data_IF_961526270528
#
_entry.id   IF_961526270528
#
_cell.length_a   1.000
_cell.length_b   1.000
_cell.length_c   1.000
_cell.angle_alpha   90.00
_cell.angle_beta   90.00
_cell.angle_gamma   90.00
#
_symmetry.space_group_name_H-M   'P 1'
#
loop_
_entity.id
_entity.type
_entity.pdbx_description
1 polymer ?
#
# COMPACT_ATOMS: atom_id res chain seq x y z
N UNK A 1 13.23 12.59 9.40
CA UNK A 1 11.46 12.25 9.26
C UNK A 1 11.14 12.87 10.85
N UNK A 2 9.82 12.52 11.04
CA UNK A 2 9.23 13.53 11.77
C UNK A 2 9.53 12.91 13.61
N UNK A 3 9.87 11.71 13.68
CA UNK A 3 10.52 11.15 14.74
C UNK A 3 11.91 10.70 15.06
N UNK A 4 12.48 11.02 13.73
CA UNK A 4 14.07 10.05 14.03
C UNK A 4 14.72 10.86 14.68
N UNK A 5 14.78 11.92 15.47
CA UNK A 5 15.41 12.28 16.33
C UNK A 5 15.48 12.36 17.72
N UNK A 6 14.12 12.25 17.83
CA UNK A 6 13.11 11.63 19.22
C UNK A 6 13.72 10.51 19.66
N UNK A 7 13.92 9.09 18.45
CA UNK A 7 14.38 7.74 18.44
C UNK A 7 15.61 7.59 18.93
N UNK A 8 16.62 8.33 17.85
CA UNK A 8 17.64 8.74 17.88
C UNK A 8 18.66 8.94 19.64
N UNK A 9 17.69 9.72 20.16
CA UNK A 9 18.12 9.91 21.61
C UNK A 9 17.45 9.06 22.42
N UNK A 10 16.25 8.62 22.36
CA UNK A 10 15.79 7.48 23.33
C UNK A 10 16.79 6.07 22.75
N UNK A 11 17.66 5.67 21.82
CA UNK A 11 18.45 4.84 21.69
C UNK A 11 20.15 5.24 22.58
N UNK A 12 20.33 6.83 22.86
CA UNK A 12 21.30 7.00 22.95
C UNK A 12 21.04 6.88 24.99
N UNK A 13 20.09 6.94 25.27
CA UNK A 13 19.67 7.27 26.90
C UNK A 13 19.38 5.09 26.93
N UNK A 14 19.62 4.96 26.12
CA UNK A 14 18.79 3.06 26.66
C UNK A 14 20.34 2.70 26.44
N UNK A 15 21.06 2.99 25.87
CA UNK A 15 23.19 2.76 25.65
C UNK A 15 23.32 3.17 27.42
N UNK A 16 23.64 4.88 27.86
CA UNK A 16 23.62 4.80 28.84
C UNK A 16 23.06 4.36 30.02
N UNK A 17 22.36 4.03 30.30
CA UNK A 17 21.38 3.47 30.91
C UNK A 17 21.81 1.63 31.10
N UNK A 18 22.26 1.42 29.61
CA UNK A 18 23.47 -0.17 29.63
C UNK A 18 22.33 -1.47 29.15
N UNK A 19 21.21 -0.84 29.01
CA UNK A 19 19.51 -1.53 28.58
C UNK A 19 20.27 -2.42 27.65
N UNK A 20 21.14 -2.52 26.04
CA UNK A 20 21.97 -2.79 25.43
C UNK A 20 22.85 -2.80 25.52
N UNK A 21 23.40 -3.79 24.56
CA UNK A 21 25.26 -3.56 24.43
C UNK A 21 24.99 -4.28 23.21
N UNK A 22 26.69 -3.89 22.47
CA UNK A 22 27.01 -4.94 21.54
C UNK A 22 27.25 -6.38 21.90
N UNK A 23 26.33 -7.08 20.83
CA UNK A 23 27.22 -6.81 18.85
C UNK A 23 25.19 -6.36 18.64
N UNK A 24 24.40 -6.13 20.04
CA UNK A 24 22.60 -6.01 19.84
C UNK A 24 22.76 -4.42 18.95
N UNK A 25 21.92 -3.76 18.01
CA UNK A 25 21.45 -3.10 17.06
C UNK A 25 20.07 -2.38 17.27
N UNK A 26 20.10 -1.21 17.57
CA UNK A 26 19.03 -0.07 17.66
C UNK A 26 18.96 0.45 16.13
N UNK A 27 17.80 0.20 15.22
CA UNK A 27 17.71 1.03 13.89
C UNK A 27 16.44 2.06 13.80
N UNK A 28 16.59 2.77 13.49
CA UNK A 28 15.23 3.60 13.25
C UNK A 28 14.86 3.35 11.87
N UNK A 29 13.68 2.95 11.27
CA UNK A 29 13.13 2.31 10.28
C UNK A 29 11.83 3.17 9.71
N UNK A 30 12.32 4.61 9.55
CA UNK A 30 11.36 5.39 9.41
C UNK A 30 10.71 5.76 7.64
N UNK A 31 9.82 6.24 7.53
CA UNK A 31 9.33 6.40 6.67
C UNK A 31 9.17 7.98 6.03
N UNK A 32 8.19 8.13 4.74
CA UNK A 32 8.10 9.41 3.97
C UNK A 32 6.32 9.12 4.58
N UNK A 33 5.88 11.06 4.49
CA UNK A 33 4.13 11.20 4.48
C UNK A 33 3.98 10.76 3.83
N UNK A 34 2.65 10.13 3.60
CA UNK A 34 1.56 10.14 2.48
C UNK A 34 1.31 11.49 2.29
N UNK A 35 1.08 11.78 0.77
CA UNK A 35 0.85 12.87 0.22
C UNK A 35 -0.72 12.80 -0.70
N UNK A 36 -1.50 13.86 -0.39
CA UNK A 36 -2.69 14.06 -1.77
C UNK A 36 -1.94 14.55 -2.81
N UNK A 37 -2.87 14.19 -4.32
CA UNK A 37 -2.60 15.06 -5.74
C UNK A 37 -1.68 16.59 -5.09
N UNK A 38 -2.47 16.86 -4.32
CA UNK A 38 -1.63 18.38 -4.03
C UNK A 38 -0.50 18.42 -3.14
N UNK A 39 0.01 17.81 -3.11
CA UNK A 39 1.32 17.62 -2.47
C UNK A 39 1.57 17.86 -0.92
N UNK A 40 0.33 17.78 -0.34
CA UNK A 40 -0.38 17.83 1.54
C UNK A 40 -0.34 16.76 1.66
N UNK A 41 -0.51 16.65 3.03
CA UNK A 41 -1.00 15.40 4.01
C UNK A 41 -2.17 14.82 3.00
N UNK A 42 -2.02 13.81 2.76
CA UNK A 42 -3.42 12.88 2.31
C UNK A 42 -4.73 12.84 3.23
N UNK A 43 -5.38 13.42 2.95
CA UNK A 43 -6.99 13.68 3.75
C UNK A 43 -8.16 13.48 2.72
N UNK A 44 -9.09 13.40 3.25
CA UNK A 44 -10.68 13.36 2.31
C UNK A 44 -10.50 14.40 1.88
N UNK A 45 -11.73 14.32 1.11
CA UNK A 45 -12.30 15.75 0.20
C UNK A 45 -12.83 16.96 1.45
N UNK A 46 -13.27 16.20 2.48
CA UNK A 46 -14.02 17.28 3.28
C UNK A 46 -12.39 17.95 4.58
N UNK A 47 -11.56 17.30 3.77
CA UNK A 47 -9.96 17.39 5.27
C UNK A 47 -9.62 16.07 6.18
N UNK A 48 -10.85 16.05 6.41
CA UNK A 48 -10.45 14.60 7.67
C UNK A 48 -9.27 13.93 7.21
N UNK A 49 -8.88 12.83 8.00
CA UNK A 49 -8.01 11.81 8.30
C UNK A 49 -8.54 10.73 7.10
N UNK A 50 -8.46 10.35 6.43
CA UNK A 50 -8.65 8.61 5.66
C UNK A 50 -8.24 8.17 6.48
N UNK A 51 -9.35 7.74 6.83
CA UNK A 51 -9.64 5.92 7.76
C UNK A 51 -9.18 5.26 6.71
N UNK A 52 -8.24 4.10 7.62
CA UNK A 52 -7.56 2.92 6.55
C UNK A 52 -8.86 2.33 5.61
N UNK A 53 -9.44 2.05 6.39
CA UNK A 53 -10.82 0.97 6.41
C UNK A 53 -11.35 1.08 4.65
N UNK A 54 -11.78 2.70 5.06
CA UNK A 54 -12.72 2.86 3.52
C UNK A 54 -11.88 3.25 2.20
N UNK A 55 -9.84 3.23 2.18
CA UNK A 55 -8.98 3.43 1.45
C UNK A 55 -9.03 1.97 0.80
N UNK A 56 -9.15 1.19 1.82
CA UNK A 56 -8.68 -0.21 1.43
C UNK A 56 -10.02 -0.65 0.41
N UNK A 57 -11.46 -0.21 1.13
CA UNK A 57 -12.83 -0.93 0.48
C UNK A 57 -12.70 -0.29 -0.96
N UNK A 58 -12.74 1.13 -0.42
CA UNK A 58 -12.50 1.89 -2.31
C UNK A 58 -10.96 1.09 -3.32
N UNK A 59 -10.78 0.49 -2.92
CA UNK A 59 -9.40 -0.05 -3.46
C UNK A 59 -9.86 -1.47 -4.33
N UNK A 60 -10.61 -2.16 -3.27
CA UNK A 60 -11.56 -3.31 -3.57
C UNK A 60 -12.29 -2.86 -5.07
N UNK A 61 -13.39 -2.10 -4.74
CA UNK A 61 -14.47 -1.59 -5.65
C UNK A 61 -13.65 -1.44 -6.74
N UNK A 62 -12.63 -0.48 -6.89
CA UNK A 62 -11.98 -0.12 -8.23
C UNK A 62 -11.67 -1.56 -8.63
N UNK A 63 -10.59 -2.13 -8.19
CA UNK A 63 -9.97 -3.44 -8.65
C UNK A 63 -11.22 -4.47 -8.65
N UNK A 64 -12.60 -4.89 -8.54
CA UNK A 64 -13.87 -5.49 -9.15
C UNK A 64 -14.27 -4.24 -10.49
N UNK A 65 -14.62 -2.98 -10.33
CA UNK A 65 -14.98 -2.66 -11.49
C UNK A 65 -13.82 -2.65 -12.64
N UNK A 66 -12.75 -3.20 -12.72
CA UNK A 66 -11.34 -2.86 -13.64
C UNK A 66 -11.63 -4.41 -14.12
N UNK A 67 -11.70 -5.81 -13.04
CA UNK A 67 -12.25 -6.75 -13.60
C UNK A 67 -13.38 -7.19 -14.14
N UNK A 68 -13.89 -6.72 -14.10
CA UNK A 68 -15.32 -6.61 -14.74
C UNK A 68 -15.56 -6.09 -15.93
N UNK A 69 -15.08 -4.61 -16.22
CA UNK A 69 -14.72 -4.26 -17.37
C UNK A 69 -13.55 -4.88 -18.60
N UNK A 70 -12.49 -5.67 -18.26
CA UNK A 70 -11.58 -6.15 -18.62
C UNK A 70 -12.21 -7.75 -19.34
N UNK A 71 -13.63 -8.35 -18.02
CA UNK A 71 -14.04 -9.62 -19.05
C UNK A 71 -14.70 -9.13 -20.43
N UNK A 72 -15.53 -8.29 -19.87
CA UNK A 72 -15.97 -7.78 -21.15
C UNK A 72 -15.07 -7.01 -22.88
N UNK A 73 -14.24 -6.67 -22.33
CA UNK A 73 -13.41 -6.57 -23.46
C UNK A 73 -12.78 -7.72 -24.21
N UNK A 74 -12.34 -8.87 -23.33
CA UNK A 74 -11.42 -10.22 -23.92
C UNK A 74 -12.20 -11.01 -24.40
N UNK A 75 -13.87 -10.85 -24.76
CA UNK A 75 -14.42 -11.94 -24.85
C UNK A 75 -14.40 -13.29 -24.43
N UNK A 76 -13.40 -13.37 -23.43
CA UNK A 76 -13.40 -14.52 -22.17
C UNK A 76 -14.63 -15.36 -22.09
N UNK A 77 -14.95 -15.98 -22.06
CA UNK A 77 -15.41 -17.05 -21.80
C UNK A 77 -15.33 -17.08 -19.71
N UNK A 78 -16.57 -17.40 -19.29
CA UNK A 78 -16.53 -17.20 -18.05
C UNK A 78 -17.29 -15.96 -17.02
N UNK A 79 -18.30 -15.61 -16.77
CA UNK A 79 -18.97 -16.51 -16.19
C UNK A 79 -18.53 -17.07 -14.93
N UNK A 80 -17.10 -16.22 -14.49
CA UNK A 80 -16.88 -16.11 -13.03
C UNK A 80 -18.15 -15.51 -12.38
N UNK A 81 -18.31 -16.80 -11.11
CA UNK A 81 -19.41 -16.48 -10.00
C UNK A 81 -19.15 -15.21 -9.56
N UNK A 82 -20.07 -14.28 -8.90
CA UNK A 82 -19.92 -13.33 -8.62
C UNK A 82 -19.31 -13.08 -7.20
N UNK A 83 -18.79 -14.63 -6.55
CA UNK A 83 -18.03 -14.87 -5.35
C UNK A 83 -16.62 -14.55 -5.64
N UNK A 84 -16.50 -15.49 -7.01
CA UNK A 84 -14.92 -15.12 -7.68
C UNK A 84 -14.58 -14.20 -7.95
N UNK A 85 -15.25 -13.30 -8.11
CA UNK A 85 -14.77 -12.03 -8.92
C UNK A 85 -14.59 -10.99 -7.73
N UNK A 86 -15.64 -11.41 -6.65
CA UNK A 86 -15.40 -10.50 -5.32
C UNK A 86 -13.83 -10.95 -4.71
N UNK A 87 -13.92 -12.33 -4.43
CA UNK A 87 -12.47 -12.57 -4.04
C UNK A 87 -11.15 -12.04 -4.81
N UNK A 88 -10.94 -12.02 -6.06
CA UNK A 88 -10.33 -11.70 -6.82
C UNK A 88 -9.93 -10.16 -7.25
N UNK A 89 -10.93 -9.38 -6.59
CA UNK A 89 -10.73 -8.02 -6.50
C UNK A 89 -10.27 -7.73 -4.90
N UNK A 90 -10.60 -8.81 -4.07
CA UNK A 90 -10.43 -7.83 -2.79
C UNK A 90 -8.85 -8.47 -2.83
N UNK A 91 -8.50 -9.76 -3.14
CA UNK A 91 -6.88 -9.90 -3.23
C UNK A 91 -5.79 -8.87 -4.12
N UNK A 92 -6.82 -8.10 -5.91
CA UNK A 92 -6.09 -7.20 -6.30
C UNK A 92 -6.00 -6.34 -5.61
N UNK A 93 -6.97 -5.29 -5.09
CA UNK A 93 -7.31 -4.19 -4.44
C UNK A 93 -5.97 -3.98 -3.15
N UNK A 94 -6.37 -5.51 -2.41
CA UNK A 94 -4.89 -5.55 -0.89
C UNK A 94 -3.15 -5.15 -1.54
N UNK A 95 -3.33 -5.97 -2.78
CA UNK A 95 -1.84 -6.38 -3.46
C UNK A 95 -1.35 -4.68 -3.87
N UNK A 96 -2.69 -4.50 -4.64
CA UNK A 96 -2.22 -2.89 -5.24
C UNK A 96 -1.82 -1.62 -4.46
N UNK A 97 -2.29 -2.29 -3.01
CA UNK A 97 -2.34 -0.38 -2.51
C UNK A 97 -0.93 -0.99 -1.68
N UNK A 98 -0.38 -2.55 -1.33
CA UNK A 98 0.75 -2.69 -0.67
C UNK A 98 2.28 -2.55 -1.66
N UNK A 99 2.26 -3.33 -2.72
CA UNK A 99 2.68 -3.08 -3.42
C UNK A 99 2.78 -1.32 -4.23
N UNK A 100 2.40 -0.57 -4.13
CA UNK A 100 2.24 0.58 -4.61
C UNK A 100 3.27 1.60 -3.51
N UNK A 101 3.03 0.94 -2.20
CA UNK A 101 3.75 1.90 -1.11
C UNK A 101 5.23 1.43 -1.03
N UNK A 102 5.44 -0.26 -1.22
CA UNK A 102 6.59 -1.10 -1.41
C UNK A 102 7.36 -0.66 -2.64
N UNK A 103 6.79 -0.54 -3.48
CA UNK A 103 7.79 -0.07 -4.33
C UNK A 103 8.74 1.15 -4.56
N UNK A 104 8.40 2.12 -3.42
CA UNK A 104 8.52 3.59 -3.52
C UNK A 104 9.95 3.37 -2.52
N UNK A 105 10.61 4.25 -2.40
CA UNK A 105 11.66 4.16 -1.52
C UNK A 105 11.57 4.92 -0.24
N UNK A 106 11.30 3.95 0.69
CA UNK A 106 10.42 4.47 2.25
C UNK A 106 10.63 5.67 2.66
N UNK A 107 11.81 6.08 2.32
CA UNK A 107 12.38 7.50 3.06
C UNK A 107 11.65 8.70 2.25
N UNK A 108 11.42 8.88 1.35
CA UNK A 108 10.60 9.92 0.35
C UNK A 108 9.17 10.06 0.69
N UNK A 109 8.54 10.91 1.29
CA UNK A 109 7.35 11.20 0.78
C UNK A 109 6.81 10.91 -0.61
N UNK A 110 5.57 10.08 -0.77
CA UNK A 110 5.50 10.06 -1.83
C UNK A 110 2.85 10.38 -1.79
N UNK A 111 2.97 10.34 -3.14
CA UNK A 111 1.77 11.07 -3.07
C UNK A 111 0.65 9.71 -4.33
N UNK A 112 0.00 9.43 -2.65
CA UNK A 112 -0.92 8.15 -3.24
C UNK A 112 -1.94 9.03 -4.28
N UNK A 113 -2.09 7.71 -5.02
CA UNK A 113 -2.96 8.29 -6.38
C UNK A 113 -3.37 6.72 -6.20
N UNK A 114 -4.82 6.59 -6.51
CA UNK A 114 -5.79 5.00 -7.02
C UNK A 114 -5.22 4.91 -8.48
N UNK A 115 -5.77 5.60 -9.49
CA UNK A 115 -5.37 5.65 -10.89
C UNK A 115 -3.52 5.24 -11.15
N UNK A 116 -2.85 5.66 -10.59
CA UNK A 116 -1.46 5.69 -10.39
C UNK A 116 -1.29 3.43 -9.83
N UNK A 117 -1.86 3.52 -8.97
CA UNK A 117 -2.03 2.57 -8.14
C UNK A 117 -2.42 1.30 -9.09
N UNK A 118 -3.73 1.83 -9.71
CA UNK A 118 -3.85 0.69 -10.36
C UNK A 118 -3.28 0.28 -12.37
N UNK A 119 -2.54 1.48 -12.44
CA UNK A 119 -1.58 1.10 -13.91
C UNK A 119 -0.72 0.40 -13.20
N UNK A 120 -0.32 0.29 -11.90
CA UNK A 120 0.92 -0.82 -11.32
C UNK A 120 -0.17 -2.18 -10.84
N UNK A 121 -1.18 -1.98 -10.11
CA UNK A 121 -2.49 -3.09 -9.94
C UNK A 121 -2.00 -4.13 -11.51
N UNK A 122 -1.88 -3.64 -12.38
CA UNK A 122 -1.67 -4.68 -13.60
C UNK A 122 -0.12 -5.38 -13.41
N UNK A 123 0.36 -5.01 -12.92
CA UNK A 123 2.25 -5.81 -12.70
C UNK A 123 1.78 -6.71 -11.92
N UNK A 124 1.36 -6.23 -10.23
CA UNK A 124 0.61 -6.47 -9.51
C UNK A 124 0.07 -8.37 -9.46
N UNK A 125 -1.19 -7.74 -10.40
CA UNK A 125 -2.10 -8.77 -11.06
C UNK A 125 -0.75 -10.14 -11.75
N UNK A 126 0.13 -10.16 -12.68
CA UNK A 126 0.68 -10.77 -13.17
C UNK A 126 1.95 -11.02 -12.55
N UNK A 127 1.97 -10.46 -11.64
CA UNK A 127 2.96 -11.74 -10.29
C UNK A 127 2.03 -11.97 -9.64
N UNK A 128 0.57 -12.22 -9.26
CA UNK A 128 0.14 -13.03 -8.51
C UNK A 128 -0.47 -13.75 -9.45
N UNK A 129 -0.89 -13.47 -10.50
CA UNK A 129 -0.97 -14.84 -11.64
C UNK A 129 0.00 -15.79 -11.55
N UNK A 130 1.20 -15.56 -11.82
CA UNK A 130 2.64 -16.29 -12.16
C UNK A 130 3.38 -16.78 -10.52
N UNK A 131 2.80 -15.99 -9.48
CA UNK A 131 2.72 -17.02 -8.16
C UNK A 131 1.73 -17.93 -8.00
N UNK A 132 0.65 -18.46 -8.52
CA UNK A 132 -0.42 -19.32 -8.47
C UNK A 132 0.13 -20.65 -9.29
N UNK A 133 0.96 -20.19 -10.40
CA UNK A 133 1.43 -21.16 -11.04
C UNK A 133 2.86 -21.92 -10.47
N UNK A 134 2.97 -21.63 -9.50
CA UNK A 134 4.37 -21.88 -9.01
C UNK A 134 3.81 -23.13 -7.53
#
# INVERSE_FOLDING_TARGET
MGQEEHFLKLFKAAEMAGWYKPPTRCSFAGFGVVQGCDGKKFKTRSGDVVRLVDLLDEAVVRAKEELIKRAAETGGDSACDGEEIDRRAEVLGYSAVKYFDLKQNRTTDYQFSYDRMEHCGVSAVRVCSHLRDL
#
